data_IF_496043369925
#
_entry.id   IF_496043369925
#
_cell.length_a   1.000
_cell.length_b   1.000
_cell.length_c   1.000
_cell.angle_alpha   90.00
_cell.angle_beta   90.00
_cell.angle_gamma   90.00
#
_symmetry.space_group_name_H-M   'P 1'
#
loop_
_entity.id
_entity.type
_entity.pdbx_description
1 polymer ?
#
# COMPACT_ATOMS: atom_id res chain seq x y z
N UNK A 1 -12.11 -10.29 -10.77
CA UNK A 1 -11.11 -9.94 -10.80
C UNK A 1 -11.46 -8.99 -12.28
N UNK A 2 -10.65 -8.07 -12.21
CA UNK A 2 -10.68 -7.28 -14.01
C UNK A 2 -9.21 -7.57 -13.48
N UNK A 3 -8.54 -8.24 -15.44
CA UNK A 3 -7.34 -8.74 -15.61
C UNK A 3 -6.95 -7.57 -16.15
N UNK A 4 -6.60 -6.62 -15.48
CA UNK A 4 -5.81 -5.25 -15.96
C UNK A 4 -4.22 -5.91 -15.95
N UNK A 5 -3.62 -5.01 -17.31
CA UNK A 5 -2.42 -5.75 -17.61
C UNK A 5 -1.81 -4.37 -16.51
N UNK A 6 -0.15 -4.90 -16.14
CA UNK A 6 0.34 -4.79 -15.40
C UNK A 6 1.45 -3.40 -15.37
N UNK A 7 1.02 -3.33 -16.84
CA UNK A 7 1.97 -2.04 -17.60
C UNK A 7 1.04 -0.93 -17.39
N UNK A 8 0.17 -0.90 -17.10
CA UNK A 8 -1.04 0.15 -17.02
C UNK A 8 -0.34 0.72 -15.43
N UNK A 9 -0.34 -0.02 -14.84
CA UNK A 9 -0.60 0.31 -13.43
C UNK A 9 0.38 1.79 -12.81
N UNK A 10 1.24 1.77 -13.31
CA UNK A 10 2.22 2.95 -13.63
C UNK A 10 1.74 4.17 -13.72
N UNK A 11 1.31 4.07 -15.12
CA UNK A 11 0.13 5.32 -15.79
C UNK A 11 -1.20 5.40 -15.17
N UNK A 12 -1.59 4.72 -14.51
CA UNK A 12 -2.68 5.16 -13.81
C UNK A 12 -2.36 5.70 -12.58
N UNK A 13 -1.64 5.89 -11.72
CA UNK A 13 -0.37 6.37 -10.80
C UNK A 13 -0.32 7.44 -11.30
N UNK A 14 0.21 7.89 -12.44
CA UNK A 14 1.11 8.96 -12.80
C UNK A 14 -0.36 10.03 -12.72
N UNK A 15 -1.15 9.54 -13.85
CA UNK A 15 -2.71 10.03 -13.88
C UNK A 15 -3.27 10.56 -12.70
N UNK A 16 -3.41 10.14 -11.62
CA UNK A 16 -3.88 10.97 -10.32
C UNK A 16 -2.54 11.33 -9.52
N UNK A 17 -1.30 11.69 -9.83
CA UNK A 17 -0.74 12.77 -9.69
C UNK A 17 -0.60 13.88 -9.96
N UNK A 18 -0.96 13.37 -11.38
CA UNK A 18 -1.25 14.98 -12.16
C UNK A 18 -2.55 15.35 -11.74
N UNK A 19 -3.31 15.02 -11.70
CA UNK A 19 -4.74 15.08 -11.43
C UNK A 19 -4.88 16.06 -9.24
N UNK A 20 -3.68 15.51 -8.81
CA UNK A 20 -3.65 15.48 -7.63
C UNK A 20 -2.72 17.40 -7.88
N UNK A 21 -2.21 17.35 -8.77
CA UNK A 21 -0.95 18.74 -9.09
C UNK A 21 -2.20 19.46 -9.75
N UNK A 22 -2.58 19.24 -10.65
CA UNK A 22 -3.92 20.42 -10.82
C UNK A 22 -4.63 20.94 -10.21
N UNK A 23 -5.55 20.57 -9.15
CA UNK A 23 -6.32 20.15 -8.32
C UNK A 23 -5.53 21.55 -7.21
N UNK A 24 -4.15 20.96 -7.16
CA UNK A 24 -3.49 22.14 -5.74
C UNK A 24 -2.90 23.76 -6.53
N UNK A 25 -2.58 23.60 -8.28
CA UNK A 25 -2.84 25.00 -8.91
C UNK A 25 -3.95 25.53 -8.72
N UNK A 26 -5.28 24.92 -9.03
CA UNK A 26 -6.27 25.81 -9.10
C UNK A 26 -7.44 25.72 -8.04
N UNK A 27 -6.69 25.56 -6.86
CA UNK A 27 -7.30 25.80 -5.51
C UNK A 27 -7.17 27.17 -5.11
N UNK A 28 -8.64 27.74 -5.63
CA UNK A 28 -9.15 29.33 -5.54
C UNK A 28 -9.63 29.80 -4.05
N UNK A 29 -8.53 29.76 -3.13
CA UNK A 29 -8.71 30.19 -1.76
C UNK A 29 -7.60 29.75 -1.06
N UNK A 30 -7.05 30.26 -0.13
CA UNK A 30 -6.27 29.48 0.96
C UNK A 30 -6.90 28.32 1.82
N UNK A 31 -8.02 28.59 1.85
CA UNK A 31 -9.20 27.23 2.70
C UNK A 31 -9.05 25.83 2.14
N UNK A 32 -9.13 26.22 0.48
CA UNK A 32 -9.40 24.68 -0.32
C UNK A 32 -7.70 24.59 -0.60
N UNK A 33 -6.84 25.57 -0.66
CA UNK A 33 -5.30 25.10 -0.34
C UNK A 33 -5.14 23.73 0.79
N UNK A 34 -5.15 24.57 1.46
CA UNK A 34 -5.54 22.98 2.76
C UNK A 34 -5.71 21.87 2.18
N UNK A 35 -7.12 21.78 2.17
CA UNK A 35 -8.05 20.58 1.91
C UNK A 35 -7.34 19.59 0.87
N UNK A 36 -6.06 20.15 -0.19
CA UNK A 36 -5.73 19.49 -1.54
C UNK A 36 -4.20 19.06 -1.14
N UNK A 37 -3.72 19.84 0.10
CA UNK A 37 -2.63 19.22 0.18
C UNK A 37 -2.41 18.02 1.39
N UNK A 38 -1.99 16.54 0.48
CA UNK A 38 -1.87 15.60 1.47
C UNK A 38 -0.59 15.05 1.91
N UNK A 39 -0.44 15.36 3.35
CA UNK A 39 0.24 14.80 4.38
C UNK A 39 0.84 13.27 3.93
N UNK A 40 -0.47 12.45 3.96
CA UNK A 40 0.05 11.04 3.97
C UNK A 40 -1.38 10.37 3.34
N UNK A 41 -0.89 9.14 2.59
CA UNK A 41 -1.79 8.29 1.91
C UNK A 41 -2.18 6.92 2.88
N UNK A 42 -3.65 6.41 2.73
CA UNK A 42 -3.52 5.06 3.38
C UNK A 42 -4.18 4.31 2.47
N UNK A 43 -3.17 3.02 2.20
CA UNK A 43 -3.06 2.00 1.33
C UNK A 43 -3.35 0.98 1.82
N UNK A 44 -4.59 0.24 1.20
CA UNK A 44 -5.16 -1.10 1.82
C UNK A 44 -4.63 -2.08 0.82
N UNK A 45 -3.89 -2.45 1.13
CA UNK A 45 -3.75 -3.84 0.08
C UNK A 45 -4.35 -5.33 0.43
N UNK A 46 -4.78 -6.22 -0.21
CA UNK A 46 -4.76 -7.50 -0.36
C UNK A 46 -3.88 -8.22 0.09
N UNK A 47 -3.62 -9.24 0.50
CA UNK A 47 -2.41 -10.20 1.22
C UNK A 47 -2.91 -10.88 1.72
N UNK A 48 -2.03 -12.84 1.11
CA UNK A 48 -2.25 -13.44 1.44
C UNK A 48 -0.55 -13.99 2.50
N UNK A 49 -1.14 -14.74 3.45
CA UNK A 49 0.16 -15.35 4.13
C UNK A 49 0.44 -16.83 3.88
N UNK A 50 1.60 -17.39 3.66
CA UNK A 50 1.92 -18.38 3.00
C UNK A 50 2.41 -19.06 4.67
N UNK A 51 1.99 -19.65 4.74
CA UNK A 51 1.65 -20.74 6.24
C UNK A 51 3.25 -21.83 5.52
N UNK A 52 4.03 -21.61 5.25
CA UNK A 52 5.29 -22.46 5.46
C UNK A 52 5.26 -23.49 6.75
N UNK A 53 5.32 -24.27 5.95
CA UNK A 53 5.18 -25.75 7.18
C UNK A 53 5.94 -25.45 8.44
N UNK A 54 4.79 -25.88 9.40
CA UNK A 54 5.55 -26.13 11.13
C UNK A 54 6.70 -26.99 10.60
N UNK A 55 7.54 -26.18 11.26
CA UNK A 55 8.91 -26.58 12.01
C UNK A 55 9.36 -25.79 12.97
N UNK A 56 9.36 -26.41 14.12
CA UNK A 56 9.55 -25.74 15.46
C UNK A 56 10.84 -24.52 15.39
N UNK A 57 10.41 -23.66 16.04
CA UNK A 57 11.37 -22.47 16.83
C UNK A 57 10.55 -22.11 18.12
N UNK A 58 10.72 -22.40 18.83
CA UNK A 58 10.78 -21.87 19.94
C UNK A 58 10.73 -20.28 21.03
N UNK A 59 10.32 -19.55 21.58
CA UNK A 59 10.17 -18.52 22.35
C UNK A 59 11.08 -17.78 21.71
N UNK A 60 10.92 -16.42 21.44
CA UNK A 60 11.10 -15.14 21.75
C UNK A 60 10.30 -14.15 22.13
N UNK A 61 9.87 -13.68 23.29
CA UNK A 61 9.77 -12.71 24.19
C UNK A 61 8.58 -11.69 23.20
N UNK A 62 7.37 -11.34 24.36
CA UNK A 62 6.61 -10.30 23.46
C UNK A 62 7.36 -8.35 23.51
N UNK A 63 7.41 -8.45 22.25
CA UNK A 63 8.21 -7.42 22.00
C UNK A 63 7.18 -6.64 20.69
N UNK A 64 6.43 -5.89 20.67
CA UNK A 64 5.42 -4.38 20.25
C UNK A 64 5.45 -4.83 19.17
N UNK A 65 5.06 -5.92 18.61
CA UNK A 65 4.94 -6.50 17.34
C UNK A 65 3.62 -6.24 16.47
N UNK A 66 3.00 -4.79 16.93
CA UNK A 66 1.95 -3.87 16.07
C UNK A 66 2.27 -3.87 14.82
N UNK A 67 3.40 -3.75 14.08
CA UNK A 67 4.81 -2.94 13.61
C UNK A 67 5.20 -3.82 11.92
N UNK A 68 5.16 -4.95 12.45
CA UNK A 68 6.17 -5.46 11.46
C UNK A 68 5.28 -6.75 10.68
N UNK A 69 5.00 -6.30 9.18
CA UNK A 69 4.70 -7.61 8.04
C UNK A 69 5.20 -8.71 8.61
N UNK A 70 4.32 -9.52 8.35
CA UNK A 70 4.76 -11.07 8.62
C UNK A 70 5.82 -11.35 7.56
N UNK A 71 6.91 -11.71 7.46
CA UNK A 71 7.49 -12.34 7.00
C UNK A 71 7.36 -12.58 5.93
N UNK A 72 6.57 -13.59 5.80
CA UNK A 72 5.88 -14.71 4.69
C UNK A 72 4.56 -13.64 3.79
N UNK A 73 4.26 -12.57 3.95
CA UNK A 73 3.14 -11.91 3.35
C UNK A 73 3.46 -12.06 1.65
N UNK A 74 2.48 -12.36 0.92
CA UNK A 74 2.84 -12.48 -0.22
C UNK A 74 1.57 -10.92 -0.82
N UNK A 75 1.29 -10.29 -1.67
CA UNK A 75 0.59 -9.41 -2.21
C UNK A 75 0.25 -9.74 -3.39
N UNK A 76 -1.45 -9.83 -3.02
CA UNK A 76 -2.32 -9.97 -4.22
C UNK A 76 -2.31 -9.30 -5.23
N UNK A 77 -2.10 -7.72 -5.14
CA UNK A 77 -1.55 -6.97 -6.21
C UNK A 77 0.25 -6.72 -6.21
N UNK A 78 0.51 -6.30 -7.59
CA UNK A 78 2.24 -5.95 -7.90
C UNK A 78 2.67 -4.83 -7.40
N UNK A 79 2.17 -3.84 -7.42
CA UNK A 79 1.89 -1.98 -7.31
C UNK A 79 2.21 -1.85 -5.41
N UNK A 80 1.74 -2.97 -4.85
CA UNK A 80 1.43 -2.94 -3.46
C UNK A 80 2.65 -3.24 -2.59
N UNK A 81 3.76 -4.00 -3.21
CA UNK A 81 4.82 -4.14 -2.86
C UNK A 81 5.76 -3.21 -2.51
N UNK A 82 5.51 -2.17 -4.11
CA UNK A 82 6.41 -0.85 -3.98
C UNK A 82 5.36 0.18 -3.17
N UNK A 83 4.43 0.26 -3.33
CA UNK A 83 3.74 1.42 -2.49
C UNK A 83 3.94 1.25 -0.94
N UNK A 84 3.90 0.14 -0.41
CA UNK A 84 3.82 0.16 0.81
C UNK A 84 5.63 -0.14 1.63
N UNK A 85 6.26 0.29 0.60
CA UNK A 85 7.65 0.30 1.00
C UNK A 85 8.19 1.63 1.47
N UNK A 86 8.54 1.78 2.50
CA UNK A 86 8.65 2.91 3.52
C UNK A 86 7.43 3.58 4.27
N UNK A 87 6.43 2.84 4.66
CA UNK A 87 5.25 3.19 5.50
C UNK A 87 5.71 3.30 6.60
N UNK A 88 5.14 4.40 7.21
CA UNK A 88 5.41 5.20 8.47
C UNK A 88 4.71 3.57 9.62
N UNK A 89 3.55 3.24 9.68
CA UNK A 89 2.89 2.35 10.42
C UNK A 89 2.29 1.27 9.36
N UNK A 90 2.43 0.11 9.82
CA UNK A 90 1.48 -1.02 9.09
C UNK A 90 0.97 -1.55 9.99
N UNK A 91 -0.17 -1.91 9.53
CA UNK A 91 -0.84 -3.13 10.21
C UNK A 91 -1.68 -4.10 9.72
N UNK A 92 -2.16 -4.94 9.98
CA UNK A 92 -2.77 -6.15 9.49
C UNK A 92 -3.92 -6.67 9.96
N UNK A 93 -5.05 -6.53 9.26
CA UNK A 93 -6.48 -7.37 9.53
C UNK A 93 -6.94 -8.23 9.12
N UNK A 94 -7.93 -9.46 9.67
CA UNK A 94 -8.44 -10.25 8.93
C UNK A 94 -10.02 -9.78 8.68
N UNK A 95 -10.49 -10.49 7.33
CA UNK A 95 -11.91 -9.79 7.25
C UNK A 95 -12.92 -11.52 7.19
N UNK A 96 -13.84 -10.93 7.52
CA UNK A 96 -15.28 -12.20 7.90
C UNK A 96 -15.17 -12.65 6.49
N UNK A 97 -15.03 -13.80 6.52
CA UNK A 97 -15.61 -15.01 4.83
C UNK A 97 -16.56 -14.55 3.94
N UNK A 98 -16.24 -13.94 3.05
CA UNK A 98 -17.69 -13.43 2.17
C UNK A 98 -18.71 -14.17 1.64
N UNK A 99 -17.92 -15.66 1.90
CA UNK A 99 -18.87 -17.22 1.67
C UNK A 99 -18.45 -17.93 2.70
N UNK A 100 -19.70 -18.83 2.92
CA UNK A 100 -19.15 -19.96 4.12
C UNK A 100 -18.33 -21.52 3.49
N UNK A 101 -16.99 -21.48 4.04
CA UNK A 101 -16.05 -22.11 3.44
C UNK A 101 -15.04 -21.78 2.88
N UNK A 102 -15.13 -19.93 2.23
CA UNK A 102 -13.92 -19.40 1.99
C UNK A 102 -12.74 -19.10 3.29
N UNK A 103 -12.17 -19.30 2.35
CA UNK A 103 -10.80 -18.49 3.98
C UNK A 103 -10.62 -17.00 4.05
N UNK A 104 -10.38 -17.01 5.31
CA UNK A 104 -10.54 -15.32 5.42
C UNK A 104 -9.70 -14.92 4.44
N UNK A 105 -9.67 -13.69 4.89
CA UNK A 105 -8.94 -12.58 3.31
C UNK A 105 -8.15 -11.35 5.05
N UNK A 106 -6.56 -11.62 4.32
CA UNK A 106 -5.81 -10.86 5.10
C UNK A 106 -5.44 -9.12 4.38
N UNK A 107 -5.79 -8.09 4.90
CA UNK A 107 -5.47 -6.92 4.19
C UNK A 107 -4.55 -6.27 5.13
N UNK A 108 -3.27 -5.84 4.37
CA UNK A 108 -2.18 -5.12 5.11
C UNK A 108 -3.13 -3.85 4.66
N UNK A 109 -3.16 -2.65 6.19
CA UNK A 109 -2.92 -0.91 6.32
C UNK A 109 -1.82 -0.34 6.44
N UNK A 110 -1.62 0.13 5.25
CA UNK A 110 -0.02 1.53 5.60
C UNK A 110 -0.61 2.51 5.35
N UNK A 111 0.11 3.43 6.14
CA UNK A 111 0.00 5.30 5.97
C UNK A 111 1.50 5.02 5.32
N UNK A 112 1.88 5.97 4.46
CA UNK A 112 2.57 6.11 3.78
C UNK A 112 2.55 7.78 3.69
N UNK A 113 3.89 8.75 4.14
CA UNK A 113 4.31 9.88 3.86
C UNK A 113 3.76 10.26 1.83
N UNK A 114 3.02 11.48 1.83
CA UNK A 114 2.50 11.41 0.39
C UNK A 114 3.93 11.72 -0.19
N UNK A 115 5.35 12.42 0.04
CA UNK A 115 6.59 12.64 -0.74
C UNK A 115 7.03 11.18 -1.15
N UNK A 116 6.95 10.26 -0.21
CA UNK A 116 7.31 8.82 -0.22
C UNK A 116 6.31 7.88 -1.39
N UNK A 117 5.25 8.31 -1.16
CA UNK A 117 4.25 7.45 -2.27
C UNK A 117 4.80 7.70 -3.76
N UNK A 118 5.06 9.73 -3.70
CA UNK A 118 5.24 9.67 -5.18
C UNK A 118 6.64 9.69 -5.39
N UNK A 119 7.93 8.76 -4.47
CA UNK A 119 8.92 7.92 -5.08
C UNK A 119 8.68 6.93 -5.38
N UNK A 120 7.53 6.11 -4.75
CA UNK A 120 7.69 4.76 -4.91
C UNK A 120 7.13 4.89 -6.00
N UNK A 121 6.25 5.59 -7.04
CA UNK A 121 5.33 5.86 -8.27
C UNK A 121 6.23 5.81 -9.23
N UNK A 122 7.08 6.56 -8.91
CA UNK A 122 8.47 7.10 -9.83
C UNK A 122 9.14 5.41 -10.15
N UNK A 123 9.52 4.75 -8.97
CA UNK A 123 10.09 3.55 -8.79
C UNK A 123 9.32 2.55 -9.96
N UNK A 124 7.96 2.56 -9.95
CA UNK A 124 7.40 1.61 -10.51
C UNK A 124 7.52 2.06 -11.99
N UNK A 125 7.25 3.07 -12.33
CA UNK A 125 7.12 3.87 -14.14
C UNK A 125 8.46 3.25 -14.33
N UNK A 126 9.66 2.95 -13.81
CA UNK A 126 10.86 3.05 -14.59
C UNK A 126 11.75 4.00 -14.90
N UNK A 127 11.28 5.34 -14.48
CA UNK A 127 11.69 6.51 -14.91
C UNK A 127 12.88 6.46 -13.67
N UNK A 128 13.96 5.89 -13.92
CA UNK A 128 15.10 6.24 -13.88
C UNK A 128 16.19 7.41 -14.47
N UNK A 129 15.97 8.41 -13.15
CA UNK A 129 16.69 9.69 -13.56
C UNK A 129 18.01 9.61 -14.43
N UNK A 130 18.44 10.14 -15.56
CA UNK A 130 19.61 9.90 -16.58
C UNK A 130 20.30 11.07 -15.73
#
# INVERSE_FOLDING_TARGET
MLNLPPQLVPQMHQSLLSDIAWAQENAENGAEEADVNFESLIVVAPCSVVNSKKEDQEDSKPLDSALKLPANTLFDRFDDEYLCEGARFSFTFETAPSTPGAPPKLFLVSVIDFKQYEKNVGRLGGVFGS
#
